data_IF_382919991050
#
_entry.id   IF_382919991050
#
_cell.length_a   1.000
_cell.length_b   1.000
_cell.length_c   1.000
_cell.angle_alpha   90.00
_cell.angle_beta   90.00
_cell.angle_gamma   90.00
#
_symmetry.space_group_name_H-M   'P 1'
#
loop_
_entity.id
_entity.type
_entity.pdbx_description
1 polymer ?
#
# COMPACT_ATOMS: atom_id res chain seq x y z
N UNK A 1 -31.85 8.57 -6.67
CA UNK A 1 -32.15 9.53 -7.85
C UNK A 1 -31.26 8.87 -9.09
N UNK A 2 -30.20 9.80 -9.11
CA UNK A 2 -29.12 9.20 -10.18
C UNK A 2 -28.65 7.95 -10.50
N UNK A 3 -29.03 7.48 -9.70
CA UNK A 3 -28.62 5.87 -9.78
C UNK A 3 -29.42 4.90 -10.86
N UNK A 4 -31.02 5.35 -10.46
CA UNK A 4 -32.04 4.86 -11.47
C UNK A 4 -31.80 5.45 -12.84
N UNK A 5 -31.99 6.65 -13.08
CA UNK A 5 -31.71 7.42 -13.79
C UNK A 5 -30.38 7.18 -14.66
N UNK A 6 -29.33 6.99 -14.09
CA UNK A 6 -28.36 6.41 -14.83
C UNK A 6 -29.04 4.82 -15.27
N UNK A 7 -29.57 3.81 -14.74
CA UNK A 7 -29.99 3.08 -15.01
C UNK A 7 -30.87 2.80 -16.49
N UNK A 8 -31.94 3.79 -15.93
CA UNK A 8 -32.57 4.08 -17.22
C UNK A 8 -32.03 4.36 -18.55
N UNK A 9 -31.22 5.33 -18.21
CA UNK A 9 -30.22 6.11 -19.81
C UNK A 9 -29.35 4.96 -20.34
N UNK A 10 -28.76 4.13 -19.29
CA UNK A 10 -27.82 3.37 -19.74
C UNK A 10 -27.98 1.85 -19.70
N UNK A 11 -28.95 1.53 -19.63
CA UNK A 11 -29.10 0.03 -19.02
C UNK A 11 -28.23 -0.81 -18.15
N UNK A 12 -27.39 0.14 -17.14
CA UNK A 12 -26.83 -0.49 -16.50
C UNK A 12 -27.52 -0.73 -15.09
N UNK A 13 -27.08 -1.58 -15.05
CA UNK A 13 -27.42 -2.74 -13.44
C UNK A 13 -27.21 -1.57 -12.26
N UNK A 14 -28.42 -1.49 -11.23
CA UNK A 14 -27.79 -0.88 -10.02
C UNK A 14 -26.92 -1.42 -9.52
N UNK A 15 -25.89 -0.89 -8.64
CA UNK A 15 -24.64 -1.80 -8.10
C UNK A 15 -25.40 -2.64 -6.89
N UNK A 16 -24.48 -3.55 -6.41
CA UNK A 16 -25.04 -4.37 -5.46
C UNK A 16 -24.63 -3.70 -3.79
N UNK A 17 -23.28 -3.02 -3.78
CA UNK A 17 -22.84 -2.33 -3.11
C UNK A 17 -22.68 -1.17 -3.38
N UNK A 18 -22.36 -0.14 -2.17
CA UNK A 18 -22.54 1.27 -2.01
C UNK A 18 -21.24 1.94 -0.75
N UNK A 19 -20.12 1.74 -1.51
CA UNK A 19 -19.47 2.55 -0.06
C UNK A 19 -19.81 4.08 0.07
N UNK A 20 -20.46 4.39 0.96
CA UNK A 20 -21.03 5.89 1.79
C UNK A 20 -19.86 6.52 2.82
N UNK A 21 -18.88 7.67 1.91
CA UNK A 21 -17.79 7.97 2.65
C UNK A 21 -18.90 9.22 3.72
N UNK A 22 -18.37 8.94 5.01
CA UNK A 22 -18.87 10.75 5.82
C UNK A 22 -17.20 11.01 6.48
N UNK A 23 -17.54 12.45 6.58
CA UNK A 23 -16.36 12.89 6.95
C UNK A 23 -16.72 13.55 8.19
N UNK A 24 -16.07 14.70 8.95
CA UNK A 24 -15.90 15.06 10.02
C UNK A 24 -17.22 15.83 10.33
N UNK A 25 -17.41 16.63 8.80
CA UNK A 25 -17.95 17.65 8.58
C UNK A 25 -19.66 17.67 8.86
N UNK A 26 -20.17 16.34 8.45
CA UNK A 26 -21.17 15.45 8.83
C UNK A 26 -21.64 15.32 10.62
N UNK A 27 -20.65 15.23 11.20
CA UNK A 27 -20.39 15.23 12.20
C UNK A 27 -21.07 16.87 13.29
N UNK A 28 -20.19 17.63 12.86
CA UNK A 28 -20.38 19.17 12.84
C UNK A 28 -21.49 19.81 12.76
N UNK A 29 -22.26 19.55 11.35
CA UNK A 29 -23.42 19.41 10.95
C UNK A 29 -25.00 18.43 12.26
N UNK A 30 -24.43 17.73 12.71
CA UNK A 30 -25.58 17.25 13.66
C UNK A 30 -25.87 16.14 12.67
N UNK A 31 -25.53 15.50 11.68
CA UNK A 31 -26.24 14.42 10.78
C UNK A 31 -26.25 13.35 12.04
N UNK A 32 -27.74 13.03 11.88
CA UNK A 32 -27.98 11.61 12.23
C UNK A 32 -27.84 10.37 11.13
N UNK A 33 -26.41 9.98 11.23
CA UNK A 33 -26.22 9.06 10.33
C UNK A 33 -26.41 7.56 10.31
N UNK A 34 -26.88 7.50 11.72
CA UNK A 34 -27.74 6.21 11.53
C UNK A 34 -29.00 5.75 10.87
N UNK A 35 -29.97 7.35 10.80
CA UNK A 35 -31.03 7.19 10.41
C UNK A 35 -31.11 7.07 9.19
N UNK A 36 -29.93 7.79 8.18
CA UNK A 36 -29.97 7.67 7.16
C UNK A 36 -29.57 6.76 6.49
N UNK A 37 -28.55 5.87 7.01
CA UNK A 37 -28.44 4.28 6.66
C UNK A 37 -29.49 3.67 6.42
N UNK A 38 -30.25 3.77 7.45
CA UNK A 38 -31.72 3.25 7.90
C UNK A 38 -32.61 3.54 6.89
N UNK A 39 -32.67 4.63 6.09
CA UNK A 39 -33.46 5.21 5.23
C UNK A 39 -32.88 5.09 3.71
N UNK A 40 -31.37 4.54 4.00
CA UNK A 40 -31.19 3.79 2.10
C UNK A 40 -31.65 2.29 2.28
N UNK A 41 -30.96 1.54 3.62
CA UNK A 41 -31.16 0.12 3.33
C UNK A 41 -32.63 -0.05 3.10
N UNK A 42 -33.72 0.94 3.91
CA UNK A 42 -35.24 0.76 3.28
C UNK A 42 -35.50 0.61 2.00
N UNK A 43 -34.96 1.84 1.48
CA UNK A 43 -34.85 2.33 0.19
C UNK A 43 -34.48 1.65 -0.87
N UNK A 44 -33.74 1.03 -0.47
CA UNK A 44 -32.58 0.32 -1.61
C UNK A 44 -32.10 -1.16 -0.82
N UNK A 45 -33.51 -2.35 -0.64
CA UNK A 45 -33.03 -3.65 0.02
C UNK A 45 -32.17 -4.34 -0.63
N UNK A 46 -32.00 -4.43 -1.87
CA UNK A 46 -30.87 -4.83 -2.84
C UNK A 46 -29.26 -4.46 -3.12
N UNK A 47 -29.12 -3.19 -2.11
CA UNK A 47 -28.02 -2.55 -2.34
C UNK A 47 -27.16 -2.70 -0.87
N UNK A 48 -25.94 -3.35 -0.50
CA UNK A 48 -25.72 -2.87 0.85
C UNK A 48 -25.01 -1.90 1.28
N UNK A 49 -25.06 -0.84 1.55
CA UNK A 49 -24.73 0.40 2.16
C UNK A 49 -23.20 0.26 3.34
N UNK A 50 -22.08 0.47 2.45
CA UNK A 50 -20.97 0.35 3.37
C UNK A 50 -20.68 1.44 4.09
N UNK A 51 -20.46 1.52 5.62
CA UNK A 51 -20.13 2.78 6.56
C UNK A 51 -18.50 3.28 6.48
N UNK A 52 -18.21 3.80 5.67
CA UNK A 52 -16.88 4.40 5.11
C UNK A 52 -16.71 5.79 6.01
N UNK A 53 -16.55 5.67 7.45
CA UNK A 53 -15.99 6.87 8.12
C UNK A 53 -14.54 7.30 8.28
N UNK A 54 -14.89 8.42 7.71
CA UNK A 54 -13.43 9.42 7.47
C UNK A 54 -13.44 10.70 8.20
N UNK A 55 -13.63 10.12 10.01
CA UNK A 55 -13.53 11.52 10.55
C UNK A 55 -12.18 11.53 11.88
N UNK A 56 -11.34 11.67 11.21
CA UNK A 56 -10.02 11.11 12.29
C UNK A 56 -10.14 12.35 13.39
N UNK A 57 -10.82 13.80 13.34
CA UNK A 57 -11.04 14.09 14.71
C UNK A 57 -12.03 13.77 15.52
N UNK A 58 -12.69 13.06 15.21
CA UNK A 58 -13.76 11.94 16.23
C UNK A 58 -13.43 11.13 17.00
N UNK A 59 -11.62 10.71 16.21
CA UNK A 59 -10.95 9.76 17.02
C UNK A 59 -9.92 9.53 17.92
N UNK A 60 -10.03 9.43 19.02
CA UNK A 60 -8.84 9.26 20.16
C UNK A 60 -8.34 8.58 20.31
N UNK A 61 -8.83 6.98 20.41
CA UNK A 61 -8.25 5.56 20.23
C UNK A 61 -8.44 4.61 19.27
N UNK A 62 -7.89 3.75 19.08
CA UNK A 62 -8.13 2.31 18.30
C UNK A 62 -7.67 2.47 16.64
N UNK A 63 -8.17 1.99 16.17
CA UNK A 63 -8.27 1.89 14.40
C UNK A 63 -8.69 3.50 13.91
N UNK A 64 -6.97 3.38 12.96
CA UNK A 64 -7.24 5.00 12.00
C UNK A 64 -8.47 4.39 11.32
N UNK A 65 -9.17 5.57 11.08
CA UNK A 65 -9.92 6.10 9.85
C UNK A 65 -9.96 4.91 8.28
N UNK A 66 -8.23 4.85 7.77
CA UNK A 66 -7.99 3.88 6.80
C UNK A 66 -8.65 2.59 7.16
N UNK A 67 -7.64 2.15 8.20
CA UNK A 67 -8.13 0.75 9.01
C UNK A 67 -9.50 0.35 8.70
N UNK A 68 -10.04 1.19 9.73
CA UNK A 68 -11.71 1.24 9.60
C UNK A 68 -12.29 1.16 8.07
N UNK A 69 -11.99 1.55 7.39
CA UNK A 69 -12.69 1.66 5.76
C UNK A 69 -12.33 0.43 5.33
N UNK A 70 -10.82 0.31 5.32
CA UNK A 70 -9.92 -1.32 5.10
C UNK A 70 -10.95 -2.51 5.61
N UNK A 71 -11.58 -2.75 6.95
CA UNK A 71 -12.29 -3.15 7.65
C UNK A 71 -14.05 -3.11 6.72
N UNK A 72 -14.80 -2.39 6.72
CA UNK A 72 -15.96 -2.06 5.83
C UNK A 72 -16.15 -2.84 4.92
N UNK A 73 -14.90 -2.53 4.08
CA UNK A 73 -15.06 -2.67 2.34
C UNK A 73 -15.00 -4.46 2.27
N UNK A 74 -14.56 -5.26 3.68
CA UNK A 74 -14.71 -6.67 3.87
C UNK A 74 -16.03 -7.44 4.62
N UNK A 75 -16.46 -6.45 5.13
CA UNK A 75 -17.62 -6.67 5.97
C UNK A 75 -18.84 -7.12 5.32
N UNK A 76 -18.95 -7.37 3.76
CA UNK A 76 -20.27 -7.89 3.12
C UNK A 76 -19.57 -9.37 2.89
N UNK A 77 -18.39 -9.96 2.54
CA UNK A 77 -17.87 -10.79 2.83
C UNK A 77 -18.36 -12.22 3.67
N UNK A 78 -19.61 -12.64 2.89
CA UNK A 78 -19.93 -13.41 3.85
C UNK A 78 -20.19 -15.07 3.00
N UNK A 79 -19.13 -15.82 2.49
CA UNK A 79 -19.15 -16.73 1.66
C UNK A 79 -19.93 -18.27 2.16
N UNK A 80 -20.62 -18.67 1.21
CA UNK A 80 -21.07 -19.72 1.69
C UNK A 80 -19.89 -21.07 2.29
N UNK A 81 -19.94 -21.01 3.70
CA UNK A 81 -18.88 -22.55 3.70
C UNK A 81 -18.79 -23.56 3.42
N UNK A 82 -19.76 -24.42 2.50
CA UNK A 82 -19.49 -25.19 1.62
C UNK A 82 -19.14 -25.12 0.51
N UNK A 83 -18.74 -23.60 0.24
CA UNK A 83 -17.80 -23.19 -1.34
C UNK A 83 -15.88 -23.21 -0.66
N UNK A 84 -15.88 -23.75 0.49
CA UNK A 84 -14.47 -22.89 0.86
C UNK A 84 -13.19 -23.73 -0.15
N UNK A 85 -12.60 -23.03 -0.41
CA UNK A 85 -11.60 -23.58 -0.98
C UNK A 85 -9.94 -23.49 -0.43
N UNK A 86 -9.45 -24.42 -0.36
CA UNK A 86 -8.57 -24.63 0.78
C UNK A 86 -6.79 -24.26 -0.06
N UNK A 87 -7.07 -24.22 -1.08
CA UNK A 87 -6.12 -24.38 -2.18
C UNK A 87 -5.88 -22.99 -2.74
N UNK A 88 -6.97 -21.97 -2.27
CA UNK A 88 -7.17 -20.74 -2.54
C UNK A 88 -6.29 -19.69 -1.31
N UNK A 89 -5.78 -18.51 -1.87
CA UNK A 89 -5.42 -17.86 -0.78
C UNK A 89 -5.77 -16.01 -1.97
N UNK A 90 -6.54 -15.52 -0.87
CA UNK A 90 -7.18 -13.89 -1.07
C UNK A 90 -5.66 -12.94 -0.48
N UNK A 91 -5.28 -12.33 -1.22
CA UNK A 91 -4.48 -10.93 -1.33
C UNK A 91 -5.43 -9.73 -0.70
N UNK A 92 -5.50 -8.94 0.38
CA UNK A 92 -6.44 -8.28 0.15
C UNK A 92 -5.86 -7.27 1.14
N UNK A 93 -6.46 -6.09 1.39
CA UNK A 93 -5.95 -4.41 2.87
C UNK A 93 -5.46 -3.50 1.50
N UNK A 94 -4.76 -4.17 0.31
CA UNK A 94 -4.16 -3.13 -0.21
C UNK A 94 -4.92 -2.16 -1.26
N UNK A 95 -4.45 -1.32 -1.79
CA UNK A 95 -5.53 -0.45 -2.58
C UNK A 95 -4.83 -1.12 -4.26
N UNK A 96 -3.81 -1.69 -4.48
CA UNK A 96 -2.86 -2.16 -5.59
C UNK A 96 -3.02 -3.86 -5.77
N UNK A 97 -3.12 -4.26 -6.67
CA UNK A 97 -2.65 -5.56 -6.87
C UNK A 97 -1.55 -5.91 -6.89
N UNK A 98 -0.60 -6.80 -6.52
CA UNK A 98 0.84 -7.34 -5.97
C UNK A 98 1.17 -7.53 -7.70
N UNK A 99 2.24 -6.98 -8.09
CA UNK A 99 2.44 -7.41 -9.42
C UNK A 99 3.08 -8.67 -10.07
N UNK A 100 2.87 -9.19 -10.74
CA UNK A 100 2.65 -10.82 -11.58
C UNK A 100 4.05 -11.35 -11.28
N UNK A 101 5.46 -10.48 -10.96
CA UNK A 101 6.58 -10.88 -10.80
C UNK A 101 7.00 -11.04 -9.35
N UNK A 102 5.97 -10.82 -8.34
CA UNK A 102 6.25 -10.65 -7.37
C UNK A 102 6.64 -12.52 -6.52
N UNK A 103 7.49 -12.17 -5.64
CA UNK A 103 8.08 -13.23 -5.00
C UNK A 103 7.13 -13.66 -4.81
N UNK A 104 5.91 -13.00 -3.75
CA UNK A 104 4.53 -14.01 -2.96
C UNK A 104 3.90 -14.74 -4.05
N UNK A 105 3.81 -14.23 -5.48
CA UNK A 105 2.97 -15.11 -6.58
C UNK A 105 3.82 -15.98 -6.74
N UNK A 106 4.77 -15.86 -6.99
CA UNK A 106 5.74 -17.09 -7.73
C UNK A 106 5.59 -18.26 -6.60
N UNK A 107 6.18 -17.85 -5.36
CA UNK A 107 6.17 -19.28 -4.41
C UNK A 107 4.54 -19.90 -4.51
N UNK A 108 3.87 -19.02 -4.20
CA UNK A 108 1.99 -19.28 -4.45
C UNK A 108 1.98 -20.27 -5.17
N UNK A 109 2.30 -19.64 -6.56
CA UNK A 109 2.13 -20.35 -7.91
C UNK A 109 3.02 -22.29 -7.90
N UNK A 110 4.24 -22.15 -7.33
CA UNK A 110 4.90 -23.14 -6.84
C UNK A 110 4.21 -23.91 -6.02
N UNK A 111 3.22 -23.09 -4.89
CA UNK A 111 2.71 -24.79 -4.09
C UNK A 111 1.48 -25.24 -4.34
N UNK A 112 1.27 -24.66 -6.27
CA UNK A 112 -0.21 -24.70 -6.18
C UNK A 112 -1.31 -24.30 -6.02
N UNK A 113 -1.01 -23.19 -5.20
CA UNK A 113 -2.33 -22.13 -5.05
C UNK A 113 -2.89 -21.52 -5.86
N UNK A 114 -3.92 -21.23 -5.52
CA UNK A 114 -5.02 -20.49 -6.61
C UNK A 114 -4.63 -18.88 -5.82
N UNK A 115 -4.15 -17.75 -6.28
CA UNK A 115 -4.33 -16.48 -5.67
C UNK A 115 -5.62 -15.47 -6.57
N UNK A 116 -5.79 -15.20 -5.25
CA UNK A 116 -7.23 -13.79 -5.50
C UNK A 116 -6.93 -12.45 -4.82
N UNK A 117 -6.77 -11.33 -5.84
CA UNK A 117 -7.12 -9.96 -5.40
C UNK A 117 -8.14 -9.55 -5.49
N UNK A 118 -8.44 -8.41 -4.89
CA UNK A 118 -9.51 -7.53 -4.37
C UNK A 118 -9.42 -6.84 -6.20
N UNK A 119 -8.58 -6.37 -6.88
CA UNK A 119 -8.30 -5.62 -8.12
C UNK A 119 -8.45 -6.56 -9.32
N UNK A 120 -8.65 -7.64 -9.21
CA UNK A 120 -9.33 -8.40 -10.21
C UNK A 120 -10.31 -8.82 -10.51
N UNK A 121 -11.14 -7.99 -9.08
CA UNK A 121 -12.97 -8.48 -9.66
C UNK A 121 -13.34 -7.42 -10.06
N UNK A 122 -13.93 -7.83 -11.32
CA UNK A 122 -14.96 -6.88 -12.35
C UNK A 122 -16.74 -6.97 -11.48
N UNK A 123 -17.03 -8.21 -11.34
CA UNK A 123 -18.25 -8.36 -10.39
C UNK A 123 -18.29 -8.69 -8.87
N UNK A 124 -19.60 -8.43 -8.91
CA UNK A 124 -20.03 -8.79 -7.21
C UNK A 124 -19.48 -10.29 -6.90
N UNK A 125 -20.16 -10.90 -7.71
CA UNK A 125 -20.42 -12.74 -7.99
C UNK A 125 -18.24 -12.67 -7.56
N UNK A 126 -17.40 -12.10 -8.59
CA UNK A 126 -16.14 -12.24 -8.33
C UNK A 126 -15.75 -11.72 -6.86
N UNK A 127 -16.07 -10.45 -6.24
CA UNK A 127 -15.80 -10.11 -4.98
C UNK A 127 -16.86 -11.00 -3.83
N UNK A 128 -17.33 -11.63 -4.28
CA UNK A 128 -17.67 -12.60 -3.17
C UNK A 128 -16.93 -14.09 -2.77
N UNK A 129 -16.56 -14.49 -4.65
CA UNK A 129 -15.47 -15.49 -4.26
C UNK A 129 -14.37 -15.26 -3.50
N UNK A 130 -13.92 -14.12 -3.48
CA UNK A 130 -12.53 -13.79 -2.10
C UNK A 130 -12.82 -14.51 -0.77
N UNK A 131 -14.35 -14.06 -0.25
CA UNK A 131 -14.63 -14.53 0.82
C UNK A 131 -14.39 -16.24 0.74
N UNK A 132 -14.43 -17.11 -0.53
CA UNK A 132 -14.19 -18.72 -0.50
C UNK A 132 -12.81 -19.29 0.44
N UNK A 133 -11.34 -18.30 -0.01
CA UNK A 133 -10.26 -18.65 0.69
C UNK A 133 -10.63 -19.21 1.69
N UNK A 134 -9.65 -20.24 1.96
CA UNK A 134 -8.55 -20.96 2.67
C UNK A 134 -8.03 -19.86 3.87
N UNK A 135 -7.55 -19.20 3.18
CA UNK A 135 -6.05 -18.44 3.74
C UNK A 135 -6.27 -16.99 3.33
N UNK A 136 -6.43 -15.72 3.99
CA UNK A 136 -6.32 -14.69 3.84
C UNK A 136 -4.58 -14.15 4.26
N UNK A 137 -4.46 -13.35 3.09
CA UNK A 137 -3.01 -12.79 3.10
C UNK A 137 -2.94 -11.08 2.91
N UNK A 138 -2.48 -10.29 4.04
CA UNK A 138 -2.21 -9.62 3.87
C UNK A 138 -0.63 -8.84 4.13
N UNK A 139 -0.83 -7.96 2.80
CA UNK A 139 1.04 -7.23 3.19
C UNK A 139 1.08 -5.79 3.44
N UNK A 140 -0.06 -5.09 2.96
CA UNK A 140 -0.68 -3.74 3.91
C UNK A 140 -0.62 -3.55 4.94
N UNK A 141 0.36 -2.15 6.32
CA UNK A 141 0.10 -2.42 7.30
C UNK A 141 -1.37 -2.03 7.74
N UNK A 142 -1.89 -0.79 6.57
CA UNK A 142 -3.08 -0.56 6.84
C UNK A 142 -4.46 -1.56 6.70
N UNK A 143 -4.19 -2.31 5.74
CA UNK A 143 -5.31 -3.45 5.48
C UNK A 143 -5.21 -4.95 7.20
N UNK A 144 -3.77 -4.52 7.72
CA UNK A 144 -3.90 -5.79 8.80
C UNK A 144 -5.11 -6.18 9.72
N UNK A 145 -5.33 -4.58 10.29
CA UNK A 145 -6.83 -4.80 11.05
C UNK A 145 -8.00 -5.33 10.24
N UNK A 146 -8.60 -4.88 9.27
CA UNK A 146 -9.39 -5.48 8.52
C UNK A 146 -9.44 -6.75 7.92
N UNK A 147 -8.66 -7.30 7.58
CA UNK A 147 -8.12 -8.31 7.13
C UNK A 147 -7.84 -9.59 8.20
N UNK A 148 -7.84 -9.55 9.36
CA UNK A 148 -7.33 -10.40 10.30
C UNK A 148 -9.23 -9.94 11.28
N UNK A 149 -9.62 -8.92 10.97
CA UNK A 149 -10.97 -9.60 11.92
C UNK A 149 -11.91 -10.17 10.75
N UNK A 150 -11.76 -10.17 9.42
CA UNK A 150 -12.38 -10.59 8.49
C UNK A 150 -12.36 -12.46 8.27
N UNK A 151 -10.69 -12.72 8.58
CA UNK A 151 -10.09 -14.13 8.88
C UNK A 151 -10.61 -14.59 10.32
N UNK A 152 -11.16 -13.68 11.30
CA UNK A 152 -11.54 -14.16 12.27
C UNK A 152 -12.82 -14.72 12.56
N UNK A 153 -14.06 -13.89 11.56
CA UNK A 153 -14.89 -14.03 11.42
C UNK A 153 -15.62 -14.88 10.60
N UNK A 154 -14.51 -15.49 9.76
CA UNK A 154 -14.55 -16.20 8.67
C UNK A 154 -14.27 -17.69 9.15
N UNK A 155 -13.35 -17.43 10.44
CA UNK A 155 -12.85 -18.90 10.67
C UNK A 155 -12.09 -19.49 9.84
N UNK A 156 -10.87 -18.60 9.06
CA UNK A 156 -9.99 -18.73 8.51
C UNK A 156 -8.62 -18.13 8.90
N UNK A 157 -7.70 -19.47 8.30
CA UNK A 157 -6.23 -18.54 8.07
C UNK A 157 -5.58 -17.32 7.88
N UNK A 158 -5.15 -16.61 8.84
CA UNK A 158 -4.40 -15.33 8.68
C UNK A 158 -2.96 -15.04 8.51
N UNK A 159 -2.77 -14.63 7.23
CA UNK A 159 -1.19 -14.33 7.39
C UNK A 159 -0.98 -12.89 7.56
N UNK A 160 0.01 -12.71 7.91
CA UNK A 160 0.58 -10.93 7.66
C UNK A 160 2.06 -10.97 7.35
N UNK A 161 2.57 -10.48 5.68
CA UNK A 161 3.63 -10.26 5.43
C UNK A 161 3.79 -8.95 5.30
N UNK A 162 4.46 -8.35 5.84
CA UNK A 162 4.26 -6.74 5.72
C UNK A 162 5.38 -6.57 5.04
N UNK A 163 5.12 -5.39 4.16
CA UNK A 163 6.23 -4.88 3.42
C UNK A 163 7.64 -4.76 3.66
N UNK A 164 8.72 -5.01 3.47
CA UNK A 164 10.24 -4.72 3.51
C UNK A 164 11.00 -4.64 2.75
N UNK A 165 11.83 -3.96 2.97
CA UNK A 165 13.17 -3.72 2.55
C UNK A 165 14.35 -3.79 3.21
N UNK A 166 14.27 -4.92 4.14
CA UNK A 166 15.10 -5.53 4.78
C UNK A 166 15.59 -7.54 4.50
N UNK A 167 16.39 -8.15 3.86
CA UNK A 167 16.62 -9.19 3.48
C UNK A 167 16.33 -10.08 4.31
N UNK A 168 16.73 -10.19 5.78
CA UNK A 168 16.37 -11.03 7.09
C UNK A 168 15.00 -11.24 6.85
N UNK A 169 13.98 -9.73 7.29
CA UNK A 169 12.69 -9.74 7.34
C UNK A 169 11.98 -10.50 6.04
N UNK A 170 12.44 -10.22 5.16
CA UNK A 170 11.94 -10.69 3.79
C UNK A 170 11.95 -12.21 3.75
N UNK A 171 13.27 -12.44 4.44
CA UNK A 171 13.67 -14.46 4.07
C UNK A 171 12.61 -15.10 5.20
N UNK A 172 12.28 -14.43 6.48
CA UNK A 172 11.65 -14.72 7.86
C UNK A 172 10.08 -15.15 7.43
N UNK A 173 10.12 -13.69 6.54
CA UNK A 173 8.69 -14.22 5.56
C UNK A 173 8.31 -15.18 5.00
N UNK A 174 9.11 -15.20 3.70
CA UNK A 174 9.03 -16.47 2.92
C UNK A 174 9.13 -17.40 3.15
N UNK A 175 10.14 -18.04 4.63
CA UNK A 175 10.09 -18.85 4.88
C UNK A 175 8.59 -19.60 5.89
N UNK A 176 7.79 -18.10 6.61
CA UNK A 176 6.50 -18.42 7.32
C UNK A 176 5.56 -18.54 6.40
N UNK A 177 5.34 -18.26 5.35
CA UNK A 177 4.63 -18.22 3.78
C UNK A 177 4.99 -20.01 3.78
N UNK A 178 6.07 -20.41 3.08
CA UNK A 178 6.31 -22.05 2.56
C UNK A 178 5.86 -22.77 3.93
N UNK A 179 6.22 -22.38 4.78
CA UNK A 179 5.94 -23.25 6.30
C UNK A 179 4.37 -23.36 6.38
N UNK A 180 3.57 -22.44 6.54
CA UNK A 180 2.23 -22.52 6.41
C UNK A 180 1.49 -23.24 5.37
N UNK A 181 1.78 -23.44 4.02
CA UNK A 181 1.30 -23.70 2.88
C UNK A 181 1.88 -25.40 2.89
N UNK A 182 2.67 -25.77 4.06
CA UNK A 182 2.69 -27.42 3.88
C UNK A 182 3.83 -27.66 2.97
N UNK A 183 4.29 -26.61 2.51
CA UNK A 183 5.22 -27.43 0.98
C UNK A 183 7.09 -28.10 1.31
N UNK A 184 7.15 -28.88 1.71
CA UNK A 184 8.71 -29.48 1.53
C UNK A 184 9.70 -28.46 0.64
N UNK A 185 10.71 -29.55 0.99
CA UNK A 185 11.72 -28.78 0.21
C UNK A 185 12.73 -27.23 0.76
N UNK A 186 12.86 -27.53 2.21
CA UNK A 186 13.39 -25.98 2.66
C UNK A 186 14.96 -25.57 1.86
N UNK A 187 15.32 -26.48 1.32
CA UNK A 187 16.65 -26.26 0.42
C UNK A 187 16.59 -25.51 -1.04
N UNK A 188 15.39 -25.81 -1.33
CA UNK A 188 14.79 -25.29 -3.08
C UNK A 188 14.40 -24.08 -2.40
N UNK A 189 13.57 -23.35 -1.61
CA UNK A 189 13.36 -22.16 -0.85
C UNK A 189 14.74 -21.32 -0.75
N UNK A 190 15.78 -22.30 0.12
CA UNK A 190 17.28 -21.58 0.04
C UNK A 190 17.58 -20.77 -0.90
N UNK A 191 17.83 -21.65 -2.28
CA UNK A 191 18.52 -21.45 -3.26
C UNK A 191 17.52 -20.77 -4.14
N UNK A 192 15.98 -20.95 -4.16
CA UNK A 192 15.84 -19.44 -4.92
C UNK A 192 16.05 -18.25 -4.08
N UNK A 193 15.89 -17.89 -2.55
CA UNK A 193 16.37 -16.50 -1.91
C UNK A 193 17.51 -16.19 -2.17
N UNK A 194 18.60 -16.78 -2.12
CA UNK A 194 20.12 -16.60 -2.75
C UNK A 194 19.70 -16.16 -4.07
N UNK A 195 19.00 -16.66 -4.81
CA UNK A 195 19.02 -16.20 -6.52
C UNK A 195 18.64 -14.82 -6.26
N UNK A 196 17.12 -14.36 -5.85
CA UNK A 196 16.34 -13.39 -5.79
C UNK A 196 17.55 -12.21 -5.05
N UNK A 197 18.41 -12.40 -3.94
CA UNK A 197 18.92 -11.58 -3.27
C UNK A 197 20.16 -10.98 -4.45
N UNK A 198 20.72 -12.07 -5.28
CA UNK A 198 21.48 -11.81 -6.28
C UNK A 198 21.28 -10.78 -7.05
N UNK A 199 20.02 -11.43 -7.51
CA UNK A 199 19.20 -9.91 -8.40
C UNK A 199 19.34 -8.93 -7.72
N UNK A 200 18.46 -8.29 -6.57
CA UNK A 200 18.79 -7.60 -5.83
C UNK A 200 19.87 -6.78 -5.63
N UNK A 201 21.08 -7.33 -5.52
CA UNK A 201 22.27 -6.63 -5.35
C UNK A 201 22.60 -6.41 -6.76
N UNK A 202 22.49 -6.71 -7.61
CA UNK A 202 22.83 -6.57 -9.32
C UNK A 202 22.52 -4.88 -9.44
N UNK A 203 21.07 -4.99 -9.37
CA UNK A 203 19.78 -4.37 -9.59
C UNK A 203 20.42 -2.93 -9.07
N UNK A 204 20.94 -2.75 -7.68
CA UNK A 204 21.06 -1.77 -6.47
C UNK A 204 22.27 -1.09 -7.35
N UNK A 205 23.23 -2.34 -7.33
CA UNK A 205 24.82 -2.03 -7.73
C UNK A 205 24.52 -0.94 -9.25
N UNK A 206 23.42 -1.58 -10.19
CA UNK A 206 23.34 -0.94 -11.35
C UNK A 206 22.80 0.91 -11.31
N UNK A 207 22.48 0.84 -10.57
CA UNK A 207 21.43 1.95 -9.75
C UNK A 207 22.33 2.72 -9.58
N UNK A 208 23.32 2.21 -8.44
CA UNK A 208 24.11 3.08 -8.04
C UNK A 208 25.34 3.46 -9.32
N UNK A 209 25.48 2.56 -10.17
CA UNK A 209 26.69 3.57 -11.00
C UNK A 209 26.09 4.33 -12.32
N UNK A 210 24.33 4.58 -11.79
CA UNK A 210 23.52 5.66 -12.91
C UNK A 210 23.39 6.50 -12.02
N UNK A 211 23.11 6.56 -11.02
CA UNK A 211 22.78 7.68 -9.53
C UNK A 211 23.99 8.43 -9.18
N UNK A 212 24.98 7.81 -8.81
CA UNK A 212 26.15 7.90 -8.53
C UNK A 212 25.87 8.44 -6.76
N UNK A 213 26.59 10.05 -6.75
CA UNK A 213 26.26 10.51 -5.41
C UNK A 213 25.19 11.47 -5.66
N UNK A 214 24.93 11.62 -6.55
CA UNK A 214 23.68 12.59 -6.38
C UNK A 214 22.37 12.47 -5.48
N UNK A 215 21.96 13.76 -4.93
CA UNK A 215 21.45 13.36 -3.38
C UNK A 215 19.98 12.93 -3.79
N UNK A 216 19.40 11.99 -3.02
CA UNK A 216 18.21 11.15 -2.66
C UNK A 216 17.31 11.76 -1.57
N UNK A 217 15.83 11.61 -1.93
CA UNK A 217 14.79 12.10 -1.00
C UNK A 217 13.92 10.93 -1.17
N UNK A 218 12.99 10.57 0.22
CA UNK A 218 12.29 9.74 0.16
C UNK A 218 10.91 10.09 0.67
N UNK A 219 10.10 9.98 0.31
CA UNK A 219 8.43 9.92 1.16
C UNK A 219 7.84 8.60 1.86
N UNK A 220 6.81 9.22 2.63
CA UNK A 220 6.13 7.86 2.96
C UNK A 220 4.75 7.83 1.77
N UNK A 221 4.92 8.51 1.02
CA UNK A 221 3.54 8.12 -0.05
C UNK A 221 3.93 6.96 -1.00
N UNK A 222 5.24 6.82 -1.35
CA UNK A 222 6.05 5.93 -1.62
C UNK A 222 5.57 4.56 -1.68
N UNK A 223 5.77 4.24 0.54
CA UNK A 223 5.81 2.83 0.57
C UNK A 223 6.13 3.43 2.20
N UNK A 224 5.03 2.43 2.74
CA UNK A 224 4.79 2.50 3.93
C UNK A 224 5.97 2.88 4.79
N UNK A 225 7.14 1.76 4.53
CA UNK A 225 8.66 1.49 5.41
C UNK A 225 9.49 2.77 4.42
N UNK A 226 9.15 3.91 4.15
CA UNK A 226 10.24 4.97 3.89
C UNK A 226 11.55 5.20 4.75
N UNK A 227 11.82 4.74 6.29
CA UNK A 227 13.02 4.25 6.76
C UNK A 227 13.77 3.13 6.71
N UNK A 228 12.99 1.64 5.89
CA UNK A 228 13.58 1.04 5.59
C UNK A 228 14.05 0.73 4.16
N UNK A 229 13.83 1.96 3.58
CA UNK A 229 14.08 2.06 2.32
C UNK A 229 15.51 2.77 2.01
N UNK A 230 15.41 4.01 3.13
CA UNK A 230 16.33 4.83 3.47
C UNK A 230 17.97 4.34 3.87
N UNK A 231 17.93 2.69 5.44
CA UNK A 231 18.48 2.25 5.43
C UNK A 231 19.22 1.41 4.36
N UNK A 232 18.50 0.50 3.60
CA UNK A 232 18.72 -0.28 2.52
C UNK A 232 19.79 0.65 1.69
N UNK A 233 19.24 2.05 0.70
CA UNK A 233 20.17 2.70 -0.08
C UNK A 233 21.35 3.36 0.63
N UNK A 234 21.35 3.31 1.98
CA UNK A 234 22.57 4.25 2.56
C UNK A 234 23.32 2.83 2.89
N UNK A 235 22.85 1.85 3.22
CA UNK A 235 23.88 0.78 3.54
C UNK A 235 24.60 0.31 2.24
N UNK A 236 23.91 0.34 0.51
CA UNK A 236 24.29 0.74 -0.65
C UNK A 236 25.73 2.06 -1.19
N UNK A 237 25.53 3.02 -0.41
CA UNK A 237 26.43 3.65 -0.49
C UNK A 237 25.65 5.33 -1.09
N UNK A 238 24.18 5.11 -1.33
CA UNK A 238 23.46 5.86 -1.81
C UNK A 238 23.42 6.98 -1.05
N UNK A 239 23.47 8.28 -1.52
CA UNK A 239 23.45 9.83 -0.91
C UNK A 239 22.08 10.17 -0.43
N UNK A 240 21.16 9.44 0.48
CA UNK A 240 19.91 9.75 0.98
C UNK A 240 20.49 10.78 2.08
N UNK A 241 19.43 12.02 1.81
CA UNK A 241 19.41 13.28 2.77
C UNK A 241 18.47 13.48 3.23
N UNK A 242 17.30 12.98 2.95
CA UNK A 242 15.55 13.76 3.44
C UNK A 242 15.03 12.35 3.53
N UNK A 243 14.42 12.03 4.76
CA UNK A 243 12.95 10.91 4.19
C UNK A 243 11.93 12.42 4.81
N UNK A 244 10.75 11.85 4.39
CA UNK A 244 9.79 12.92 4.51
C UNK A 244 8.82 12.04 5.19
N UNK A 245 8.36 12.20 6.42
CA UNK A 245 7.48 10.68 6.92
C UNK A 245 6.48 12.25 8.40
N UNK A 246 5.69 11.35 8.55
CA UNK A 246 4.44 11.98 9.42
C UNK A 246 4.44 11.43 10.51
N UNK A 247 4.83 10.06 11.40
CA UNK A 247 5.04 9.12 12.14
C UNK A 247 6.03 8.06 11.60
N UNK A 248 6.22 7.18 12.92
CA UNK A 248 7.27 6.07 12.67
C UNK A 248 6.28 4.84 12.73
N UNK A 249 6.35 4.09 12.10
CA UNK A 249 5.62 2.70 12.48
C UNK A 249 6.07 1.64 13.25
N UNK A 250 5.35 0.92 13.81
CA UNK A 250 5.97 -0.02 14.84
C UNK A 250 7.32 -0.99 14.23
N UNK A 251 6.72 -1.51 12.75
CA UNK A 251 7.91 -1.73 12.34
C UNK A 251 9.05 -1.29 11.78
N UNK A 252 9.07 0.02 11.81
CA UNK A 252 10.06 0.83 11.51
C UNK A 252 10.86 1.23 12.87
N UNK A 253 10.45 1.37 13.80
CA UNK A 253 11.49 1.72 15.80
C UNK A 253 12.12 0.81 15.27
N UNK A 254 12.98 -0.13 15.07
CA UNK A 254 14.32 -0.70 14.69
C UNK A 254 15.31 0.11 13.89
N UNK A 255 14.79 0.24 12.99
CA UNK A 255 15.46 0.72 11.76
C UNK A 255 15.80 2.53 11.98
N UNK A 256 14.44 3.22 12.79
CA UNK A 256 14.88 4.21 12.93
C UNK A 256 15.90 4.47 14.15
N UNK A 257 15.75 3.47 15.07
CA UNK A 257 17.38 3.63 16.28
C UNK A 257 18.51 3.46 15.51
N UNK A 258 18.69 2.48 14.31
CA UNK A 258 19.81 2.16 13.98
C UNK A 258 20.31 3.04 12.88
N UNK A 259 19.43 4.07 12.13
CA UNK A 259 19.17 5.53 11.45
C UNK A 259 20.08 6.20 12.25
N UNK A 260 19.64 6.55 13.47
CA UNK A 260 20.54 7.80 14.68
C UNK A 260 21.59 7.51 14.81
N UNK A 261 22.24 6.71 15.13
CA UNK A 261 23.60 6.08 14.88
C UNK A 261 24.43 5.94 13.33
N UNK A 262 23.68 5.15 13.26
CA UNK A 262 24.60 5.26 11.53
C UNK A 262 24.47 6.02 10.60
N UNK A 263 23.71 6.91 10.30
CA UNK A 263 23.34 7.95 9.68
C UNK A 263 22.55 9.31 10.26
N UNK A 264 23.52 10.47 11.06
CA UNK A 264 23.43 10.87 12.05
C UNK A 264 23.37 12.61 10.93
N UNK A 265 23.65 12.46 10.11
CA UNK A 265 22.81 13.29 9.00
C UNK A 265 22.18 13.10 8.73
N UNK A 266 21.44 12.31 8.43
CA UNK A 266 19.86 12.37 7.61
C UNK A 266 19.14 12.86 8.33
N UNK A 267 18.18 13.63 7.60
CA UNK A 267 17.19 14.51 7.97
C UNK A 267 15.66 14.02 7.94
N UNK A 268 15.21 14.23 9.14
CA UNK A 268 13.60 13.72 8.90
C UNK A 268 13.02 14.71 9.15
N UNK A 269 11.96 14.73 8.15
CA UNK A 269 11.03 16.23 7.79
C UNK A 269 9.39 15.82 8.37
N UNK A 270 8.88 16.30 8.99
CA UNK A 270 7.67 15.75 9.32
C UNK A 270 6.29 16.79 8.21
N UNK A 271 5.95 16.07 7.28
CA UNK A 271 5.09 16.86 6.10
C UNK A 271 3.86 17.66 6.75
N UNK A 272 3.15 17.01 7.77
CA UNK A 272 2.49 18.40 8.31
C UNK A 272 2.86 19.57 9.09
N UNK A 273 4.28 19.71 9.31
CA UNK A 273 4.90 20.75 9.93
C UNK A 273 4.30 22.17 9.31
N UNK A 274 3.95 23.30 9.84
CA UNK A 274 3.46 24.49 9.64
C UNK A 274 4.26 24.93 8.64
N UNK A 275 5.64 25.23 8.56
CA UNK A 275 6.68 25.30 7.85
C UNK A 275 6.02 24.80 6.28
N UNK A 276 6.28 23.46 6.09
CA UNK A 276 6.09 22.92 4.82
C UNK A 276 4.87 23.57 4.24
N UNK A 277 3.97 24.41 4.51
CA UNK A 277 2.47 24.78 3.95
C UNK A 277 3.35 25.79 3.00
N UNK A 278 4.56 26.66 3.74
CA UNK A 278 4.63 28.38 3.15
C UNK A 278 6.17 28.07 2.30
N UNK A 279 6.42 26.51 1.89
CA UNK A 279 7.67 26.11 1.29
C UNK A 279 7.40 27.26 -0.40
N UNK A 280 7.78 27.90 -0.41
CA UNK A 280 8.33 28.59 -2.18
C UNK A 280 8.87 27.45 -2.80
N UNK A 281 8.52 27.46 -4.29
CA UNK A 281 8.51 26.31 -5.49
C UNK A 281 10.46 26.29 -4.55
N UNK A 282 10.56 24.69 -4.32
CA UNK A 282 12.04 24.64 -4.45
C UNK A 282 12.86 24.53 -5.57
N UNK A 283 14.26 24.91 -5.59
CA UNK A 283 14.85 25.03 -6.79
C UNK A 283 16.35 24.10 -6.17
N UNK A 284 15.74 22.70 -7.14
CA UNK A 284 17.56 21.40 -6.38
C UNK A 284 18.28 22.45 -7.00
N UNK A 285 19.53 22.87 -6.02
CA UNK A 285 20.51 23.31 -6.43
C UNK A 285 21.53 22.28 -7.33
N UNK A 286 21.20 20.92 -7.34
CA UNK A 286 21.99 19.91 -8.20
C UNK A 286 21.25 18.74 -8.49
N UNK A 287 21.07 17.75 -10.09
CA UNK A 287 20.18 17.03 -9.77
C UNK A 287 19.89 15.91 -8.74
N UNK A 288 18.53 16.01 -8.02
CA UNK A 288 18.29 15.12 -7.38
C UNK A 288 17.57 14.11 -7.90
N UNK A 289 17.49 12.93 -7.19
CA UNK A 289 16.25 11.87 -7.73
C UNK A 289 15.34 11.91 -6.01
N UNK A 290 14.01 12.10 -6.61
CA UNK A 290 13.21 12.59 -5.57
C UNK A 290 11.96 10.57 -5.70
N UNK A 291 12.03 9.80 -4.48
CA UNK A 291 10.80 8.69 -4.37
C UNK A 291 10.37 8.81 -3.53
N UNK A 292 8.94 9.07 -4.44
CA UNK A 292 8.10 9.82 -3.75
C UNK A 292 7.43 11.49 -4.47
N UNK A 293 5.99 11.09 -4.53
CA UNK A 293 5.29 12.46 -4.57
C UNK A 293 5.66 13.94 -3.92
N UNK A 294 5.58 13.35 -2.76
CA UNK A 294 6.20 14.19 -1.91
C UNK A 294 7.42 14.81 -1.52
N UNK A 295 7.99 14.18 -1.97
CA UNK A 295 9.63 14.19 -1.85
C UNK A 295 9.83 15.47 -3.11
N UNK A 296 9.69 14.86 -4.36
CA UNK A 296 9.64 15.28 -5.39
C UNK A 296 8.81 17.05 -5.46
N UNK A 297 7.57 17.03 -4.55
CA UNK A 297 7.19 18.45 -4.98
C UNK A 297 7.97 19.20 -2.94
N UNK A 298 8.22 18.41 -2.66
CA UNK A 298 8.91 19.42 -1.60
C UNK A 298 10.54 19.69 -1.58
N UNK A 299 11.30 19.30 -2.81
CA UNK A 299 12.44 19.24 -3.32
C UNK A 299 12.40 20.16 -4.76
N UNK A 300 11.76 20.12 -5.26
CA UNK A 300 11.46 20.68 -6.70
C UNK A 300 11.99 19.88 -7.68
N UNK A 301 12.16 18.80 -7.44
CA UNK A 301 12.81 17.79 -8.34
C UNK A 301 11.78 17.58 -9.71
N UNK A 302 12.78 17.49 -10.42
CA UNK A 302 12.08 17.03 -12.08
C UNK A 302 12.21 15.27 -11.76
N UNK A 303 13.41 14.71 -11.28
CA UNK A 303 13.41 13.42 -11.40
C UNK A 303 12.92 12.72 -10.11
N UNK A 304 11.63 11.39 -10.38
CA UNK A 304 10.85 11.24 -9.35
C UNK A 304 10.40 10.40 -9.66
N UNK A 305 10.67 9.32 -8.72
CA UNK A 305 9.57 7.58 -8.77
C UNK A 305 8.18 8.13 -8.43
N UNK A 306 7.34 7.96 -9.25
CA UNK A 306 5.94 8.12 -9.28
C UNK A 306 5.10 6.89 -8.95
N UNK A 307 5.56 6.37 -7.67
CA UNK A 307 4.43 5.07 -7.04
C UNK A 307 3.87 5.94 -5.61
N UNK A 308 2.63 5.10 -5.00
CA UNK A 308 2.08 4.94 -3.80
C UNK A 308 2.20 4.01 -3.44
N UNK A 309 2.14 4.10 -2.38
CA UNK A 309 1.33 2.99 -1.23
C UNK A 309 2.69 1.88 -1.49
N UNK A 310 3.74 1.82 -1.89
CA UNK A 310 4.22 0.47 -2.09
C UNK A 310 3.98 -0.40 -3.26
N UNK A 311 2.92 0.01 -3.85
CA UNK A 311 1.97 -0.57 -4.88
C UNK A 311 3.05 -1.77 -5.51
N UNK A 312 2.16 -2.84 -5.74
CA UNK A 312 2.82 -4.35 -5.81
C UNK A 312 4.22 -5.17 -5.70
N UNK A 313 4.88 -3.49 -5.04
CA UNK A 313 6.43 -3.60 -4.59
C UNK A 313 6.76 -5.06 -3.30
N UNK A 314 6.73 -5.92 -3.12
CA UNK A 314 6.93 -6.52 -2.35
C UNK A 314 8.09 -7.59 -2.24
N UNK A 315 8.44 -8.31 -0.93
CA UNK A 315 9.96 -8.95 -1.26
C UNK A 315 11.21 -8.63 -2.09
N UNK A 316 11.99 -9.50 -2.41
CA UNK A 316 13.08 -9.00 -3.08
C UNK A 316 12.98 -8.93 -4.29
N UNK A 317 11.63 -9.13 -5.19
CA UNK A 317 11.53 -8.52 -6.69
C UNK A 317 10.91 -7.02 -6.54
N UNK A 318 10.67 -6.94 -4.69
CA UNK A 318 10.18 -4.99 -4.95
C UNK A 318 11.43 -4.45 -4.63
N UNK A 319 12.52 -5.10 -4.04
CA UNK A 319 13.93 -4.23 -3.84
C UNK A 319 14.33 -4.01 -5.26
N UNK A 320 14.64 -5.06 -6.56
CA UNK A 320 15.03 -5.46 -7.30
C UNK A 320 14.25 -4.21 -8.16
N UNK A 321 12.75 -3.95 -8.17
CA UNK A 321 12.36 -3.36 -9.09
C UNK A 321 12.10 -1.71 -8.37
N UNK A 322 12.59 -1.35 -6.88
CA UNK A 322 12.78 -0.53 -6.45
C UNK A 322 14.03 0.43 -7.52
N UNK A 323 15.34 -0.68 -7.59
CA UNK A 323 16.18 0.02 -8.15
C UNK A 323 15.95 0.49 -9.45
N UNK A 324 15.18 -0.58 -9.87
CA UNK A 324 15.25 -0.17 -11.66
C UNK A 324 14.25 1.10 -11.43
N UNK A 325 13.16 1.05 -11.00
CA UNK A 325 12.23 2.71 -11.10
C UNK A 325 13.20 3.92 -10.50
N UNK A 326 13.71 3.86 -9.43
CA UNK A 326 15.31 4.82 -8.87
C UNK A 326 16.10 5.25 -10.30
N UNK A 327 16.03 4.54 -11.06
CA UNK A 327 17.21 4.20 -12.32
C UNK A 327 16.25 5.18 -13.46
N UNK A 328 14.88 4.22 -13.95
CA UNK A 328 14.55 5.13 -15.13
C UNK A 328 14.09 6.49 -14.64
N UNK A 329 13.92 6.95 -13.08
CA UNK A 329 13.09 8.04 -13.05
C UNK A 329 14.51 8.85 -12.97
N UNK A 330 15.76 8.25 -12.91
CA UNK A 330 16.61 9.32 -12.37
C UNK A 330 17.21 9.92 -14.06
N UNK A 331 16.68 9.24 -14.99
CA UNK A 331 17.56 9.13 -16.38
C UNK A 331 16.20 10.29 -17.44
N UNK A 332 15.61 10.13 -17.00
CA UNK A 332 13.69 10.73 -17.57
C UNK A 332 13.44 11.97 -16.73
N UNK A 333 13.33 12.82 -16.91
CA UNK A 333 12.88 14.31 -16.55
C UNK A 333 11.09 14.38 -16.63
N UNK A 334 10.77 14.42 -15.31
CA UNK A 334 8.85 14.99 -15.49
C UNK A 334 8.49 15.96 -14.64
N UNK A 335 7.53 16.80 -15.14
CA UNK A 335 7.01 17.73 -14.53
C UNK A 335 6.19 17.48 -12.86
N UNK A 336 6.88 17.75 -11.95
CA UNK A 336 6.28 17.38 -10.70
C UNK A 336 4.73 18.07 -10.50
N UNK A 337 4.56 19.63 -11.12
CA UNK A 337 3.15 20.29 -11.09
C UNK A 337 2.36 19.61 -12.00
N UNK A 338 2.25 18.88 -13.24
CA UNK A 338 1.95 18.16 -13.78
C UNK A 338 1.25 16.68 -13.28
N UNK A 339 1.74 16.52 -12.48
CA UNK A 339 1.62 15.12 -11.89
C UNK A 339 0.78 15.72 -10.50
N UNK A 340 0.44 16.37 -9.89
CA UNK A 340 -0.28 16.87 -8.71
C UNK A 340 -1.46 17.12 -9.15
N UNK A 341 -1.57 18.15 -10.52
CA UNK A 341 -2.68 18.48 -11.29
C UNK A 341 -3.66 17.34 -11.30
N UNK A 342 -3.26 16.19 -11.86
CA UNK A 342 -3.77 14.99 -12.73
C UNK A 342 -4.03 14.06 -11.85
N UNK A 343 -3.60 13.58 -10.62
CA UNK A 343 -3.78 13.19 -9.69
C UNK A 343 -4.79 13.73 -8.26
N UNK A 344 -5.18 15.14 -8.72
CA UNK A 344 -5.89 15.60 -7.92
C UNK A 344 -5.15 15.44 -6.53
N UNK A 345 -4.00 15.70 -5.86
CA UNK A 345 -3.70 16.83 -4.72
C UNK A 345 -4.37 17.92 -4.44
N UNK A 346 -5.03 18.54 -5.18
CA UNK A 346 -5.51 19.61 -5.15
C UNK A 346 -6.67 19.67 -6.90
N UNK A 347 -8.34 20.03 -6.53
CA UNK A 347 -8.66 20.80 -7.46
C UNK A 347 -8.39 21.80 -7.86
N UNK A 348 -8.54 22.12 -8.82
CA UNK A 348 -7.88 23.82 -9.39
C UNK A 348 -8.92 24.77 -9.08
N UNK A 349 -10.40 24.56 -8.29
CA UNK A 349 -11.17 25.04 -7.20
C UNK A 349 -10.41 25.00 -6.26
N UNK A 350 -9.24 25.02 -5.51
CA UNK A 350 -9.27 24.90 -4.55
C UNK A 350 -7.43 25.31 -3.74
N UNK A 351 -6.71 25.43 -5.50
CA UNK A 351 -5.56 26.51 -5.16
C UNK A 351 -6.37 28.01 -5.22
#
# INVERSE_FOLDING_TARGET
>A
RKLKEREEKTGQKMPKAVLLFTVCLHHFLGCDLERIYRELEQRFPEIRFLRCYMDPIMQKHGPTPDQKLRKAMYEPLNPDRNKMDTKQISILGSDFALDLSCDLKELLAIAGYKVRELQDCSTWEEYEELGNAGTFLCCYPSGKYGIETLAERLRRAFLYLPLSFDYEEIRSEEETLWNSLGVEGKQILSEWMEKKIALCEEALNHAKQIIGNAPITIDYTFHPRPLGLARLLLIHGFNVKTVFLDSISPEEKEVFEWLKVNAPKLELRATVHAKMRVLHEAHPSEKTLAIGQKAAWSTGSHYFVNLVQGASLQGFDGIRRTAELMEEAFLNEKDPKTMIVRKGWGCTSCI
#
